data_IF_465571559784
#
_entry.id   IF_465571559784
#
_cell.length_a   1.000
_cell.length_b   1.000
_cell.length_c   1.000
_cell.angle_alpha   90.00
_cell.angle_beta   90.00
_cell.angle_gamma   90.00
#
_symmetry.space_group_name_H-M   'P 1'
#
loop_
_entity.id
_entity.type
_entity.pdbx_description
1 polymer ?
#
# COMPACT_ATOMS: atom_id res chain seq x y z
N UNK A 1 51.45 5.96 -1.26
CA UNK A 1 50.46 6.92 -1.00
C UNK A 1 49.22 6.36 -0.96
N UNK A 2 48.40 5.87 0.14
CA UNK A 2 47.47 5.13 0.71
C UNK A 2 46.00 6.39 -0.05
N UNK A 3 45.36 5.66 -0.72
CA UNK A 3 44.45 6.88 -0.94
C UNK A 3 43.18 6.47 0.05
N UNK A 4 43.45 7.20 0.87
CA UNK A 4 42.03 6.61 1.55
C UNK A 4 40.02 7.13 1.16
N UNK A 5 39.74 6.13 0.41
CA UNK A 5 38.48 6.33 0.14
C UNK A 5 37.42 6.95 0.76
N UNK A 6 36.83 8.23 1.31
CA UNK A 6 35.42 8.83 2.15
C UNK A 6 34.31 8.06 1.53
N UNK A 7 33.81 6.91 1.98
CA UNK A 7 32.53 6.56 2.16
C UNK A 7 32.03 7.52 2.84
N UNK A 8 31.56 8.35 2.35
CA UNK A 8 30.03 9.48 2.49
C UNK A 8 29.31 8.46 2.71
N UNK A 9 28.70 7.82 3.81
CA UNK A 9 27.46 7.83 4.76
C UNK A 9 26.68 8.36 4.22
N UNK A 10 25.55 8.64 3.17
CA UNK A 10 24.53 9.83 2.94
C UNK A 10 23.08 9.55 3.95
N UNK A 11 23.21 9.77 5.08
CA UNK A 11 21.90 9.91 5.86
C UNK A 11 20.86 10.07 5.31
N UNK A 12 20.34 9.20 5.30
CA UNK A 12 19.12 8.78 4.27
C UNK A 12 18.19 9.41 5.49
N UNK A 13 17.69 10.77 5.27
CA UNK A 13 16.62 11.77 6.39
C UNK A 13 15.68 11.46 5.96
N UNK A 14 14.62 11.22 7.11
CA UNK A 14 13.28 10.79 7.08
C UNK A 14 12.50 11.88 5.39
N UNK A 15 12.05 10.82 4.43
CA UNK A 15 11.63 11.68 3.66
C UNK A 15 10.30 12.89 3.79
N UNK A 16 10.70 14.30 4.39
CA UNK A 16 9.61 15.65 4.29
C UNK A 16 8.36 15.55 3.66
N UNK A 17 7.41 15.88 3.76
CA UNK A 17 6.38 15.83 3.20
C UNK A 17 6.26 16.58 1.72
N UNK A 18 5.68 16.47 0.85
CA UNK A 18 5.23 17.18 -0.44
C UNK A 18 4.09 18.47 -0.30
N UNK A 19 4.77 19.54 0.51
CA UNK A 19 4.08 20.66 1.19
C UNK A 19 2.30 21.26 0.15
N UNK A 20 2.71 20.96 -1.35
CA UNK A 20 1.65 21.13 -2.33
C UNK A 20 0.40 19.92 -2.26
N UNK A 21 0.61 18.58 -1.24
CA UNK A 21 -0.02 17.62 -1.56
C UNK A 21 -0.53 16.93 0.03
N UNK A 22 0.62 17.35 1.04
CA UNK A 22 0.64 17.03 2.59
C UNK A 22 1.15 17.94 3.43
N UNK A 23 0.79 18.26 4.87
CA UNK A 23 -0.81 17.25 5.17
C UNK A 23 -1.87 18.71 4.07
N UNK A 24 -3.14 17.67 4.30
CA UNK A 24 -4.36 18.61 3.62
C UNK A 24 -4.47 20.23 4.22
N UNK A 25 -4.54 21.16 3.47
CA UNK A 25 -4.62 22.62 3.91
C UNK A 25 -5.81 22.52 5.16
N UNK A 26 -6.07 23.73 5.76
CA UNK A 26 -7.02 23.90 7.35
C UNK A 26 -8.18 24.39 5.95
N UNK A 27 -9.84 23.65 6.04
CA UNK A 27 -10.71 23.84 5.11
C UNK A 27 -10.73 22.80 4.22
N UNK A 28 -9.76 22.52 3.85
CA UNK A 28 -9.67 21.37 2.59
C UNK A 28 -10.19 20.40 2.59
N UNK A 29 -11.40 20.07 1.74
CA UNK A 29 -11.70 18.62 1.63
C UNK A 29 -10.69 17.56 2.26
N UNK A 30 -10.92 16.69 2.90
CA UNK A 30 -10.19 15.39 3.50
C UNK A 30 -10.85 13.84 2.49
N UNK A 31 -9.60 13.41 1.86
CA UNK A 31 -10.08 12.08 1.86
C UNK A 31 -9.28 10.83 2.63
N UNK A 32 -9.69 10.32 3.82
CA UNK A 32 -9.57 9.28 4.79
C UNK A 32 -8.95 7.78 4.00
N UNK A 33 -7.66 7.83 4.42
CA UNK A 33 -7.77 6.63 3.81
C UNK A 33 -6.82 5.42 4.78
N UNK A 34 -6.98 4.22 5.11
CA UNK A 34 -6.73 3.43 6.24
C UNK A 34 -5.46 2.53 5.77
N UNK A 35 -4.34 2.45 6.56
CA UNK A 35 -3.33 1.41 6.14
C UNK A 35 -3.45 0.34 7.42
N UNK A 36 -3.96 -0.66 6.91
CA UNK A 36 -4.11 -1.84 7.26
C UNK A 36 -3.59 -3.13 7.66
N UNK A 37 -2.77 -3.76 8.53
CA UNK A 37 -1.53 -4.72 8.73
C UNK A 37 -2.53 -6.03 8.83
N UNK A 38 -2.63 -6.91 8.01
CA UNK A 38 -2.54 -8.70 7.75
C UNK A 38 -1.50 -9.40 8.52
N UNK A 39 -1.13 -8.95 10.03
CA UNK A 39 -0.27 -9.60 10.77
C UNK A 39 1.42 -9.26 10.17
N UNK A 40 2.76 -10.46 10.01
CA UNK A 40 3.41 -10.12 10.15
C UNK A 40 3.96 -9.71 8.96
N UNK A 41 3.47 -9.95 8.08
CA UNK A 41 3.62 -9.82 6.55
C UNK A 41 3.08 -9.18 5.52
N UNK A 42 2.10 -8.35 5.85
CA UNK A 42 1.45 -7.92 4.88
C UNK A 42 0.35 -6.35 5.63
N UNK A 43 0.53 -5.99 4.40
CA UNK A 43 -0.43 -4.74 4.60
C UNK A 43 -1.00 -4.03 2.99
N UNK A 44 -2.72 -3.82 3.87
CA UNK A 44 -2.87 -3.04 2.48
C UNK A 44 -3.69 -1.66 2.80
N UNK A 45 -4.00 -1.04 1.98
CA UNK A 45 -4.70 0.29 1.97
C UNK A 45 -6.03 -0.05 1.44
N UNK A 46 -6.91 0.68 2.70
CA UNK A 46 -8.65 0.36 1.87
C UNK A 46 -9.13 2.00 2.00
N UNK A 47 -9.84 2.13 1.54
CA UNK A 47 -10.52 3.44 0.90
C UNK A 47 -12.05 3.55 1.18
N UNK A 48 -12.43 4.63 1.49
CA UNK A 48 -13.92 4.90 0.65
C UNK A 48 -14.22 4.51 -0.63
N UNK A 49 -15.31 3.60 -1.00
CA UNK A 49 -15.66 3.66 -1.77
C UNK A 49 -15.98 4.61 -3.32
N UNK A 50 -17.36 5.26 -1.91
CA UNK A 50 -17.05 6.57 -2.70
C UNK A 50 -16.79 7.83 -3.41
N UNK A 51 -14.96 8.09 -2.42
CA UNK A 51 -14.00 8.44 -2.91
C UNK A 51 -13.17 8.20 -4.03
N UNK A 52 -13.76 7.15 -4.44
CA UNK A 52 -13.00 6.31 -5.96
C UNK A 52 -13.15 6.88 -7.23
N UNK A 53 -12.75 7.64 -7.65
CA UNK A 53 -13.17 8.16 -9.10
C UNK A 53 -13.78 7.42 -9.88
N UNK A 54 -15.19 7.57 -10.40
CA UNK A 54 -15.16 7.38 -11.60
C UNK A 54 -14.48 6.52 -12.66
N UNK A 55 -15.08 5.38 -12.68
CA UNK A 55 -14.03 4.68 -13.70
C UNK A 55 -12.24 4.20 -13.44
N UNK A 56 -12.15 4.73 -12.45
CA UNK A 56 -11.05 4.46 -12.02
C UNK A 56 -10.79 3.02 -10.93
N UNK A 57 -9.54 2.09 -10.68
CA UNK A 57 -9.66 0.92 -9.97
C UNK A 57 -10.92 0.24 -10.80
N UNK A 58 -10.62 -1.14 -11.36
CA UNK A 58 -12.01 -2.20 -12.24
C UNK A 58 -12.72 -2.87 -10.89
N UNK A 59 -11.68 -3.21 -9.76
CA UNK A 59 -12.20 -3.89 -8.43
C UNK A 59 -13.59 -2.67 -7.93
N UNK A 60 -13.51 -1.63 -8.48
CA UNK A 60 -14.85 -1.02 -7.64
C UNK A 60 -16.12 -0.96 -7.98
N UNK A 61 -16.17 -2.01 -9.25
CA UNK A 61 -17.57 -2.63 -10.07
C UNK A 61 -17.55 -3.65 -8.95
N UNK A 62 -16.50 -4.49 -8.95
CA UNK A 62 -16.95 -6.05 -8.12
C UNK A 62 -17.36 -5.81 -6.64
N UNK A 63 -17.26 -4.81 -6.43
CA UNK A 63 -17.61 -4.56 -4.80
C UNK A 63 -18.29 -3.22 -4.89
N UNK A 64 -19.56 -3.33 -6.14
CA UNK A 64 -20.40 -1.68 -5.84
C UNK A 64 -21.53 -1.74 -4.80
N UNK A 65 -21.61 -2.98 -3.86
CA UNK A 65 -22.26 -2.89 -2.26
C UNK A 65 -21.75 -2.45 -1.57
N UNK A 66 -20.37 -2.46 -1.22
CA UNK A 66 -19.19 -2.24 -0.30
C UNK A 66 -19.31 -0.63 0.19
N UNK A 67 -19.21 -0.37 1.34
CA UNK A 67 -18.49 1.08 1.50
C UNK A 67 -17.49 1.27 1.59
N UNK A 68 -16.47 0.26 1.65
CA UNK A 68 -14.86 0.16 1.72
C UNK A 68 -14.29 -0.72 0.41
N UNK A 69 -13.06 -0.46 -0.04
CA UNK A 69 -12.60 -0.95 -0.62
C UNK A 69 -11.04 -1.21 0.04
N UNK A 70 -10.33 -2.43 -0.04
CA UNK A 70 -8.89 -2.83 0.61
C UNK A 70 -8.72 -3.19 -0.44
N UNK A 71 -7.17 -2.55 -1.06
CA UNK A 71 -6.40 -2.94 -2.32
C UNK A 71 -4.61 -2.80 -1.49
N UNK A 72 -4.62 -4.83 -1.61
CA UNK A 72 -3.13 -5.49 -1.72
C UNK A 72 -2.44 -5.71 -3.24
N UNK A 73 -1.07 -5.48 -3.05
CA UNK A 73 -0.33 -5.90 -3.35
C UNK A 73 0.62 -6.73 -3.46
N UNK A 74 1.29 -8.00 -4.19
CA UNK A 74 2.24 -8.62 -3.89
C UNK A 74 2.05 -9.76 -4.68
N UNK A 75 3.10 -11.16 -4.22
CA UNK A 75 3.42 -12.17 -5.16
C UNK A 75 2.17 -13.18 -5.20
N UNK A 76 1.96 -13.49 -6.10
CA UNK A 76 0.80 -14.66 -6.58
C UNK A 76 0.81 -15.76 -5.84
N UNK A 77 2.01 -16.41 -5.79
CA UNK A 77 2.06 -17.56 -4.71
C UNK A 77 1.88 -17.73 -3.51
N UNK A 78 2.42 -16.43 -3.04
CA UNK A 78 2.40 -16.02 -1.45
C UNK A 78 0.82 -15.27 -0.88
N UNK A 79 -0.23 -15.04 -1.99
CA UNK A 79 -1.12 -14.49 -1.39
C UNK A 79 -2.36 -15.94 -1.24
N UNK A 80 -1.86 -17.16 -2.49
CA UNK A 80 -2.85 -18.03 -2.98
C UNK A 80 -2.31 -19.66 -2.36
N UNK A 81 -1.31 -19.64 -1.79
CA UNK A 81 -1.16 -20.64 -1.12
C UNK A 81 -0.34 -20.69 0.52
N UNK A 82 -0.27 -21.85 0.99
CA UNK A 82 0.47 -21.71 2.43
C UNK A 82 1.61 -21.27 2.13
N UNK A 83 2.27 -20.11 2.88
CA UNK A 83 3.86 -19.71 3.11
C UNK A 83 4.53 -20.80 3.61
N UNK A 84 5.22 -21.45 2.68
CA UNK A 84 6.47 -22.39 2.64
C UNK A 84 7.78 -21.15 2.55
N UNK A 85 9.05 -21.85 2.98
CA UNK A 85 10.11 -21.47 3.18
C UNK A 85 10.55 -20.93 1.41
N UNK A 86 10.45 -22.09 0.59
CA UNK A 86 10.49 -22.23 -0.86
C UNK A 86 9.76 -21.03 -1.51
N UNK A 87 8.17 -20.72 -1.32
CA UNK A 87 7.72 -20.03 -1.71
C UNK A 87 8.40 -18.62 -1.59
N UNK A 88 8.28 -18.22 0.02
CA UNK A 88 9.21 -17.44 0.16
C UNK A 88 10.43 -16.59 -0.44
N UNK A 89 11.53 -17.92 -0.60
CA UNK A 89 13.10 -17.88 -1.01
C UNK A 89 12.47 -17.32 -2.28
N UNK A 90 11.60 -17.75 -3.02
CA UNK A 90 11.21 -17.67 -4.66
C UNK A 90 10.85 -16.25 -4.62
N UNK A 91 9.66 -16.05 -4.54
CA UNK A 91 9.36 -14.61 -4.42
C UNK A 91 10.03 -13.39 -3.77
N UNK A 92 11.12 -13.43 -2.58
CA UNK A 92 12.14 -12.54 -2.58
C UNK A 92 13.88 -12.67 -3.49
N UNK A 93 13.71 -13.95 -3.80
CA UNK A 93 14.79 -13.93 -5.35
C UNK A 93 14.20 -12.89 -5.93
N UNK A 94 12.68 -12.19 -6.74
CA UNK A 94 12.44 -11.83 -7.73
C UNK A 94 11.49 -12.74 -8.62
N UNK A 95 9.91 -12.29 -7.76
CA UNK A 95 9.22 -12.87 -8.92
C UNK A 95 8.36 -11.80 -9.62
N UNK A 96 7.99 -12.22 -11.18
CA UNK A 96 7.60 -11.27 -12.09
C UNK A 96 5.61 -11.50 -11.88
N UNK A 97 5.45 -12.67 -11.04
CA UNK A 97 3.81 -12.73 -11.14
C UNK A 97 2.98 -12.22 -9.68
N UNK A 98 2.95 -10.99 -10.25
CA UNK A 98 2.42 -10.44 -8.83
C UNK A 98 0.72 -9.81 -9.40
N UNK A 99 0.40 -9.68 -8.32
CA UNK A 99 -1.50 -9.52 -8.40
C UNK A 99 -1.55 -8.13 -7.11
N UNK A 100 -2.85 -7.93 -8.07
CA UNK A 100 -3.25 -6.80 -7.31
C UNK A 100 -4.35 -7.53 -6.62
N UNK A 101 -5.24 -7.64 -5.10
CA UNK A 101 -6.02 -8.47 -4.52
C UNK A 101 -6.54 -7.05 -4.44
N UNK A 102 -8.19 -7.21 -4.44
CA UNK A 102 -9.24 -6.27 -3.62
C UNK A 102 -10.18 -6.84 -3.18
N UNK A 103 -10.84 -6.18 -1.82
CA UNK A 103 -11.35 -6.75 -1.05
C UNK A 103 -12.24 -5.79 -0.10
N UNK A 104 -14.25 -5.77 -1.08
CA UNK A 104 -14.72 -4.78 -0.14
C UNK A 104 -15.58 -5.52 1.11
N UNK A 105 -15.57 -4.47 1.95
CA UNK A 105 -16.36 -4.57 3.14
C UNK A 105 -17.38 -3.38 3.63
N UNK A 106 -18.15 -3.68 4.99
CA UNK A 106 -18.96 -2.63 5.15
C UNK A 106 -18.85 -2.08 6.35
N UNK A 107 -18.05 -2.79 7.74
CA UNK A 107 -17.53 -2.58 8.91
C UNK A 107 -16.89 -1.36 8.49
N UNK A 108 -16.66 -0.72 10.05
CA UNK A 108 -15.73 0.30 9.99
C UNK A 108 -14.04 -0.20 9.95
N UNK A 109 -13.72 0.49 8.96
CA UNK A 109 -12.12 -0.03 9.11
C UNK A 109 -10.91 -0.72 10.07
N UNK A 110 -11.57 0.19 11.56
CA UNK A 110 -11.00 -0.71 13.00
C UNK A 110 -11.34 -2.07 13.58
N UNK A 111 -13.33 -2.31 12.92
CA UNK A 111 -13.11 -3.51 12.93
C UNK A 111 -13.14 -4.18 12.13
N UNK A 112 -12.59 -3.98 10.95
CA UNK A 112 -12.29 -5.16 9.73
C UNK A 112 -11.08 -6.06 10.45
N UNK A 113 -10.92 -7.17 10.06
CA UNK A 113 -9.86 -7.92 10.82
C UNK A 113 -9.85 -8.79 12.09
N UNK A 114 -9.19 -9.33 12.59
CA UNK A 114 -8.71 -9.70 13.94
C UNK A 114 -8.47 -8.37 14.72
N UNK A 115 -8.90 -7.73 15.94
CA UNK A 115 -8.22 -7.07 16.78
C UNK A 115 -6.53 -6.74 17.17
N UNK A 116 -5.73 -7.64 16.86
CA UNK A 116 -5.08 -7.96 17.20
C UNK A 116 -3.69 -7.02 15.95
N UNK A 117 -4.42 -6.68 14.88
CA UNK A 117 -4.04 -6.09 13.46
C UNK A 117 -3.72 -4.81 13.05
N UNK A 118 -2.74 -3.87 13.93
CA UNK A 118 -2.79 -2.26 13.33
C UNK A 118 -3.75 -1.55 12.46
N UNK A 119 -4.55 -0.60 12.76
CA UNK A 119 -5.22 0.18 11.51
C UNK A 119 -4.80 1.69 11.72
N UNK A 120 -4.59 2.38 10.94
CA UNK A 120 -3.69 3.92 10.96
C UNK A 120 -4.65 4.23 9.74
N UNK A 121 -5.26 5.63 10.24
CA UNK A 121 -5.77 6.07 9.19
C UNK A 121 -5.06 7.69 9.15
N UNK A 122 -4.84 7.83 7.73
CA UNK A 122 -4.37 9.37 6.96
C UNK A 122 -5.20 9.91 6.19
N UNK A 123 -5.20 11.26 6.46
CA UNK A 123 -5.81 12.09 6.09
C UNK A 123 -5.22 12.75 4.70
N UNK A 124 -5.78 12.34 3.45
CA UNK A 124 -4.93 13.21 2.34
C UNK A 124 -5.62 14.34 1.87
N UNK A 125 -5.31 15.24 1.29
CA UNK A 125 -5.81 16.22 0.07
C UNK A 125 -6.42 15.38 -0.86
N UNK A 126 -7.34 16.08 -1.93
CA UNK A 126 -7.82 15.57 -2.72
C UNK A 126 -6.85 15.12 -4.15
N UNK A 127 -5.75 16.23 -3.99
CA UNK A 127 -4.40 16.13 -5.43
C UNK A 127 -3.84 14.89 -4.43
N UNK A 128 -3.42 14.74 -3.13
CA UNK A 128 -2.88 13.51 -2.61
C UNK A 128 -3.55 12.01 -2.75
N UNK A 129 -4.68 12.35 -2.60
CA UNK A 129 -5.47 10.78 -2.77
C UNK A 129 -5.64 10.81 -4.45
N UNK A 130 -5.68 11.58 -4.91
CA UNK A 130 -5.62 11.11 -6.65
C UNK A 130 -4.41 10.93 -7.32
N UNK A 131 -3.43 11.38 -6.83
CA UNK A 131 -1.59 10.68 -6.72
C UNK A 131 -1.70 8.78 -6.58
N UNK A 132 -2.56 8.87 -5.42
CA UNK A 132 -2.95 7.67 -4.54
C UNK A 132 -3.64 6.83 -5.48
N UNK A 133 -4.40 6.97 -6.21
CA UNK A 133 -5.45 6.47 -6.40
C UNK A 133 -4.77 6.07 -8.11
N UNK A 134 -3.70 6.73 -8.94
CA UNK A 134 -2.86 6.88 -9.87
C UNK A 134 -2.26 5.79 -9.91
N UNK A 135 -1.45 5.76 -8.66
CA UNK A 135 -0.73 4.80 -8.12
C UNK A 135 -0.76 3.45 -8.22
N UNK A 136 -2.19 3.15 -7.76
CA UNK A 136 -2.56 1.95 -7.43
C UNK A 136 -3.49 1.37 -8.99
N UNK A 137 -3.91 2.23 -10.00
CA UNK A 137 -4.26 2.70 -11.09
C UNK A 137 -2.93 1.71 -12.16
N UNK A 138 -2.45 2.29 -12.18
CA UNK A 138 -0.87 1.87 -13.07
C UNK A 138 -0.50 0.72 -12.43
N UNK A 139 -0.39 0.22 -11.32
CA UNK A 139 -0.44 -1.37 -11.04
C UNK A 139 -1.23 -2.04 -11.56
N UNK A 140 -2.00 -1.71 -12.41
CA UNK A 140 -2.47 -3.34 -13.02
C UNK A 140 -2.43 -3.54 -14.46
N UNK A 141 -1.55 -4.65 -14.40
CA UNK A 141 -1.41 -5.00 -15.97
C UNK A 141 -2.60 -5.17 -17.09
N UNK A 142 -2.37 -4.86 -18.12
CA UNK A 142 -3.53 -4.34 -19.14
C UNK A 142 -2.91 -5.56 -19.91
N UNK A 143 -4.13 -6.32 -20.85
CA UNK A 143 -3.99 -6.85 -21.80
C UNK A 143 -3.93 -5.72 -23.26
N UNK A 144 -3.70 -6.39 -24.58
CA UNK A 144 -3.44 -5.79 -26.11
C UNK A 144 -4.47 -4.77 -26.08
N UNK A 145 -5.52 -5.24 -25.43
CA UNK A 145 -6.66 -4.20 -25.69
C UNK A 145 -7.14 -2.55 -24.46
N UNK A 146 -5.87 -2.65 -23.73
CA UNK A 146 -5.46 -1.37 -22.74
C UNK A 146 -6.90 -1.72 -21.37
N UNK A 147 -7.28 -3.01 -21.22
CA UNK A 147 -7.90 -3.11 -20.20
C UNK A 147 -7.34 -4.38 -19.20
N UNK A 148 -7.41 -3.98 -17.58
CA UNK A 148 -6.84 -4.82 -16.69
C UNK A 148 -7.27 -6.54 -16.61
N UNK A 149 -6.00 -7.13 -16.72
CA UNK A 149 -6.25 -8.48 -16.96
C UNK A 149 -6.93 -8.97 -15.60
N UNK A 150 -7.90 -9.68 -15.95
CA UNK A 150 -8.95 -9.80 -14.23
C UNK A 150 -8.35 -11.45 -14.64
N UNK A 151 -7.84 -11.69 -13.04
CA UNK A 151 -7.77 -13.13 -12.56
C UNK A 151 -9.09 -14.40 -11.60
N UNK A 152 -9.86 -13.32 -11.55
CA UNK A 152 -11.43 -13.67 -10.93
C UNK A 152 -11.71 -12.65 -10.25
N UNK A 153 -12.34 -12.50 -8.99
CA UNK A 153 -13.80 -11.52 -8.59
C UNK A 153 -12.46 -10.48 -7.73
N UNK A 154 -11.96 -9.62 -7.55
CA UNK A 154 -10.89 -8.86 -6.55
C UNK A 154 -9.84 -9.70 -7.01
N UNK A 155 -9.32 -10.52 -7.98
CA UNK A 155 -7.80 -10.62 -8.32
C UNK A 155 -7.56 -10.21 -10.34
N UNK A 156 -6.46 -9.29 -9.93
CA UNK A 156 -6.05 -8.72 -11.00
C UNK A 156 -4.37 -9.08 -11.72
N UNK A 157 -4.38 -9.09 -12.70
CA UNK A 157 -2.27 -9.39 -12.73
C UNK A 157 -1.77 -8.31 -12.27
N UNK A 158 -1.13 -7.75 -11.98
CA UNK A 158 -0.64 -6.67 -11.57
C UNK A 158 1.12 -6.48 -12.27
N UNK A 159 1.59 -5.26 -12.52
CA UNK A 159 3.11 -4.60 -12.78
C UNK A 159 3.73 -4.99 -11.78
N UNK A 160 4.68 -4.39 -11.94
CA UNK A 160 6.50 -4.64 -10.76
C UNK A 160 6.85 -6.25 -10.83
N UNK A 161 7.98 -6.23 -10.11
CA UNK A 161 8.51 -7.42 -9.72
C UNK A 161 8.84 -7.35 -7.91
N UNK A 162 8.26 -8.49 -7.84
CA UNK A 162 8.25 -8.79 -5.86
C UNK A 162 9.20 -8.62 -5.54
N UNK A 163 10.19 -8.58 -4.22
CA UNK A 163 11.42 -8.94 -4.28
C UNK A 163 11.77 -8.49 -2.77
N UNK A 164 12.56 -9.04 -2.13
CA UNK A 164 13.31 -8.12 -0.90
C UNK A 164 13.45 -7.00 -0.91
N UNK A 165 13.53 -5.97 -1.69
CA UNK A 165 13.86 -4.78 -1.71
C UNK A 165 12.05 -4.15 -1.83
N UNK A 166 11.74 -5.00 -2.78
CA UNK A 166 10.14 -4.28 -3.55
C UNK A 166 8.75 -5.38 -2.94
N UNK A 167 8.28 -5.08 -1.76
CA UNK A 167 7.44 -5.75 -1.19
C UNK A 167 5.83 -5.21 -1.04
N UNK A 168 5.38 -6.12 -0.67
CA UNK A 168 3.71 -5.46 -0.64
C UNK A 168 3.81 -3.92 0.40
N UNK A 169 4.73 -4.21 1.16
CA UNK A 169 4.75 -3.16 2.32
C UNK A 169 5.70 -1.69 1.87
N UNK A 170 6.76 -1.74 0.52
CA UNK A 170 7.17 -0.91 -0.40
C UNK A 170 6.27 -0.31 -0.61
N UNK A 171 5.58 -1.14 -1.60
CA UNK A 171 4.42 -0.80 -2.68
C UNK A 171 3.18 0.26 -1.95
N UNK A 172 2.63 0.28 -0.97
CA UNK A 172 2.04 0.73 0.36
C UNK A 172 2.96 2.16 0.45
N UNK A 173 3.82 1.88 0.92
CA UNK A 173 4.92 3.50 1.26
C UNK A 173 5.27 4.11 0.06
N UNK A 174 5.21 3.66 -1.12
CA UNK A 174 5.35 4.11 -2.16
C UNK A 174 3.99 5.04 -3.33
N UNK A 175 3.01 4.29 -2.77
CA UNK A 175 1.67 5.02 -2.87
C UNK A 175 1.58 6.21 -1.61
N UNK A 176 1.15 5.99 -0.68
CA UNK A 176 1.90 7.06 0.73
C UNK A 176 2.91 8.20 -0.01
N UNK A 177 4.13 8.11 -0.21
CA UNK A 177 5.28 8.65 -0.65
C UNK A 177 4.15 9.57 -1.74
N UNK A 178 3.83 8.97 -3.14
CA UNK A 178 3.54 10.22 -4.32
C UNK A 178 2.18 10.36 -3.43
N UNK A 179 1.12 10.15 -2.51
CA UNK A 179 0.30 11.10 -2.04
C UNK A 179 0.91 12.41 -1.17
N UNK A 180 2.02 12.38 -1.19
CA UNK A 180 2.67 13.59 -0.57
C UNK A 180 3.20 13.26 1.09
N UNK A 181 2.86 12.03 1.59
CA UNK A 181 3.08 11.53 2.76
C UNK A 181 4.76 11.65 3.23
N UNK A 182 5.07 11.90 4.63
CA UNK A 182 6.66 12.02 4.78
C UNK A 182 6.85 10.49 5.21
N UNK A 183 7.02 9.91 4.23
CA UNK A 183 7.61 8.19 4.04
C UNK A 183 8.72 8.02 3.29
N UNK A 184 9.49 7.39 3.69
CA UNK A 184 11.02 6.80 3.19
C UNK A 184 10.57 5.60 2.37
N UNK A 185 9.66 5.06 1.53
CA UNK A 185 9.67 3.33 1.05
C UNK A 185 10.88 2.52 1.60
N UNK A 186 11.74 3.23 1.13
CA UNK A 186 13.19 1.89 0.94
C UNK A 186 13.16 1.60 2.28
N UNK A 187 12.94 2.30 3.49
CA UNK A 187 12.81 1.28 4.67
C UNK A 187 11.47 0.11 5.12
N UNK A 188 10.69 0.55 4.29
CA UNK A 188 9.45 -0.43 4.40
C UNK A 188 9.03 -1.38 4.26
N UNK A 189 9.76 -2.66 4.26
CA UNK A 189 10.31 -3.92 3.41
C UNK A 189 9.55 -4.78 4.43
N UNK A 190 9.12 -4.34 5.44
CA UNK A 190 7.98 -4.96 6.42
C UNK A 190 7.11 -4.42 6.99
N UNK A 191 5.79 -4.39 7.38
CA UNK A 191 4.60 -4.03 8.16
C UNK A 191 5.27 -3.28 9.15
N UNK A 192 6.07 -3.55 10.00
CA UNK A 192 6.80 -2.80 11.49
C UNK A 192 7.40 -1.47 10.92
N UNK A 193 8.44 -1.50 10.38
CA UNK A 193 9.30 -0.13 9.35
C UNK A 193 7.74 0.72 8.77
N UNK A 194 6.98 0.38 8.37
CA UNK A 194 5.89 0.96 7.48
C UNK A 194 4.82 1.30 8.02
N UNK A 195 4.73 0.70 9.62
CA UNK A 195 3.54 1.40 10.62
C UNK A 195 4.10 2.07 11.27
N UNK A 196 5.55 2.00 11.88
CA UNK A 196 5.81 2.84 12.47
C UNK A 196 5.92 4.22 11.70
N UNK A 197 6.76 4.80 10.24
CA UNK A 197 6.77 5.60 9.84
C UNK A 197 5.29 6.41 9.43
N UNK A 198 3.87 4.93 9.50
CA UNK A 198 2.81 5.90 9.31
C UNK A 198 2.43 6.94 10.39
N UNK A 199 2.78 6.16 11.74
CA UNK A 199 1.60 6.59 12.90
C UNK A 199 2.60 8.07 13.30
N UNK A 200 3.69 8.57 12.84
CA UNK A 200 4.06 9.70 12.87
C UNK A 200 3.38 10.99 12.25
N UNK A 201 2.47 10.60 11.07
CA UNK A 201 1.43 11.28 10.60
C UNK A 201 0.24 11.06 10.30
N UNK A 202 -0.38 9.87 10.83
CA UNK A 202 -1.54 9.43 10.55
C UNK A 202 -1.97 9.06 12.02
N UNK A 203 -3.29 8.60 12.33
CA UNK A 203 -4.20 8.81 13.41
C UNK A 203 -4.37 6.89 13.58
N UNK A 204 -3.46 6.53 14.51
CA UNK A 204 -3.96 5.35 15.22
C UNK A 204 -5.27 4.79 15.53
N UNK A 205 -6.06 4.05 14.40
CA UNK A 205 -7.38 3.67 14.90
C UNK A 205 -7.51 2.36 15.89
N UNK A 206 -6.60 1.40 16.09
CA UNK A 206 -6.34 0.64 16.66
C UNK A 206 -4.67 0.02 16.78
N UNK A 207 -4.06 0.20 18.04
CA UNK A 207 -3.09 -0.03 17.87
C UNK A 207 -2.43 -1.42 17.62
N UNK A 208 -1.38 -1.95 16.92
CA UNK A 208 -0.70 -3.32 17.11
C UNK A 208 -0.75 -3.88 19.01
N UNK A 209 -1.48 -4.81 19.00
CA UNK A 209 -1.05 -5.57 20.56
C UNK A 209 0.59 -5.97 20.14
N UNK A 210 1.02 -5.80 21.47
CA UNK A 210 2.71 -5.93 21.75
C UNK A 210 2.44 -7.80 21.80
N UNK A 211 3.40 -8.60 21.17
CA UNK A 211 3.43 -10.14 21.40
C UNK A 211 4.52 -10.26 22.50
#
# INVERSE_FOLDING_TARGET
>A
MLEVGIVTLLAAGCAGPIKSLYPPRAGEPVRSIYVINHGALHTGLAVKRSDIPPGVWPANRDYAKSKFLEIGWGDDDGYRKPLTVGIAAKALAGSRRTVLLADGFNAVPEKVNSPRFAVIQVDLSDSGFARLCRHIEQTYALDQSGRPIRLGKGWYRARGTYSAFHTCNTWAAEGLRRAGCPITPAYCLTPGPLLSQVRHFGRALRPMESF
#
